data_IF_958339008889
#
_entry.id   IF_958339008889
#
_cell.length_a   1.000
_cell.length_b   1.000
_cell.length_c   1.000
_cell.angle_alpha   90.00
_cell.angle_beta   90.00
_cell.angle_gamma   90.00
#
_symmetry.space_group_name_H-M   'P 1'
#
loop_
_entity.id
_entity.type
_entity.pdbx_description
1 polymer ?
#
# COMPACT_ATOMS: atom_id res chain seq x y z
N UNK A 1 -13.25 -1.92 -0.50
CA UNK A 1 -12.49 -1.36 -0.74
C UNK A 1 -12.23 0.32 -0.28
N UNK A 2 -10.66 0.12 0.50
CA UNK A 2 -10.61 1.34 0.96
C UNK A 2 -10.23 2.92 0.82
N UNK A 3 -9.95 3.08 -0.66
CA UNK A 3 -10.01 4.17 -1.43
C UNK A 3 -11.25 4.78 -2.54
N UNK A 4 -11.22 6.02 -2.79
CA UNK A 4 -12.09 6.43 -3.05
C UNK A 4 -11.92 6.95 -4.84
N UNK A 5 -12.37 7.00 -5.80
CA UNK A 5 -12.21 7.62 -7.12
C UNK A 5 -11.88 8.70 -7.24
N UNK A 6 -10.53 9.11 -7.82
CA UNK A 6 -10.13 10.56 -8.48
C UNK A 6 -11.19 11.16 -9.63
N UNK A 7 -11.91 10.09 -10.12
CA UNK A 7 -12.23 10.37 -11.71
C UNK A 7 -13.56 11.87 -11.36
N UNK A 8 -14.26 12.45 -10.36
CA UNK A 8 -14.76 13.51 -10.54
C UNK A 8 -14.21 14.80 -10.22
N UNK A 9 -12.78 14.71 -9.76
CA UNK A 9 -11.89 15.91 -10.11
C UNK A 9 -10.96 16.06 -11.33
N UNK A 10 -11.53 15.09 -12.21
CA UNK A 10 -10.80 15.11 -13.36
C UNK A 10 -11.62 15.76 -14.49
N UNK A 11 -13.10 15.43 -13.97
CA UNK A 11 -14.22 15.98 -14.72
C UNK A 11 -14.46 17.28 -14.36
N UNK A 12 -13.85 18.43 -13.20
CA UNK A 12 -13.87 19.41 -12.79
C UNK A 12 -14.78 19.46 -11.66
N UNK A 13 -15.32 17.88 -11.32
CA UNK A 13 -16.65 17.79 -10.09
C UNK A 13 -15.48 18.15 -8.72
N UNK A 14 -16.43 18.85 -7.79
CA UNK A 14 -15.88 18.50 -6.33
C UNK A 14 -16.93 18.32 -5.35
N UNK A 15 -16.36 16.92 -4.67
CA UNK A 15 -17.58 15.72 -4.55
C UNK A 15 -17.74 16.93 -3.24
N UNK A 16 -18.49 16.78 -2.22
CA UNK A 16 -19.36 17.46 -1.48
C UNK A 16 -18.72 16.90 -0.17
N UNK A 17 -18.42 15.91 -0.05
CA UNK A 17 -18.24 15.02 1.25
C UNK A 17 -16.50 14.27 0.64
N UNK A 18 -15.74 15.22 0.29
CA UNK A 18 -14.36 14.60 -0.03
C UNK A 18 -13.49 14.65 1.33
N UNK A 19 -13.07 13.77 2.40
CA UNK A 19 -12.55 13.66 3.77
C UNK A 19 -11.38 14.57 3.74
N UNK A 20 -10.33 14.65 2.76
CA UNK A 20 -9.03 15.48 2.22
C UNK A 20 -7.91 14.65 3.52
N UNK A 21 -8.25 13.18 3.25
CA UNK A 21 -6.97 12.19 3.92
C UNK A 21 -6.48 11.01 3.34
N UNK A 22 -5.20 11.04 3.64
CA UNK A 22 -4.82 9.65 3.42
C UNK A 22 -3.89 9.20 4.73
N UNK A 23 -3.96 8.05 4.81
CA UNK A 23 -3.56 7.07 5.61
C UNK A 23 -2.92 6.02 5.04
N UNK A 24 -1.48 5.94 5.71
CA UNK A 24 -0.12 5.64 5.52
C UNK A 24 0.36 4.12 6.39
N UNK A 25 0.59 3.22 6.55
CA UNK A 25 1.11 2.20 7.22
C UNK A 25 1.95 1.63 6.68
N UNK A 26 3.23 1.75 7.67
CA UNK A 26 4.43 1.03 7.87
C UNK A 26 4.40 0.24 8.80
N UNK A 27 5.14 -1.14 8.06
CA UNK A 27 5.75 -2.19 9.34
C UNK A 27 6.59 -3.40 8.90
N UNK A 28 6.81 -2.84 7.91
CA UNK A 28 8.27 -3.40 7.46
C UNK A 28 9.23 -2.82 7.65
N UNK A 29 10.70 -3.21 6.87
CA UNK A 29 11.88 -2.97 7.31
C UNK A 29 11.82 -1.55 7.12
N UNK A 30 12.89 -0.95 8.41
CA UNK A 30 13.19 0.57 8.45
C UNK A 30 12.24 0.71 9.71
N UNK A 31 11.27 0.16 9.96
CA UNK A 31 10.62 0.37 11.38
C UNK A 31 10.47 -0.29 12.66
N UNK A 32 10.62 -0.31 13.47
CA UNK A 32 11.04 -0.81 15.00
C UNK A 32 9.52 -1.00 15.70
N UNK A 33 8.77 -0.67 15.52
CA UNK A 33 7.19 -0.56 15.87
C UNK A 33 6.15 -0.07 14.72
N UNK A 34 4.83 -0.71 14.99
CA UNK A 34 3.27 -0.36 14.02
C UNK A 34 3.83 1.09 14.08
N UNK A 35 3.64 1.40 12.66
CA UNK A 35 3.23 2.92 12.30
C UNK A 35 2.38 2.94 11.10
N UNK A 36 1.75 4.09 11.71
CA UNK A 36 0.45 4.60 11.09
C UNK A 36 -0.01 6.24 10.57
N UNK A 37 0.36 6.97 9.27
CA UNK A 37 0.16 8.00 9.40
C UNK A 37 -0.86 8.50 8.63
N UNK A 38 -1.41 9.82 9.32
CA UNK A 38 -2.47 10.83 8.68
C UNK A 38 -1.98 11.51 8.05
N UNK A 39 -2.37 12.08 7.20
CA UNK A 39 -2.01 13.31 6.19
C UNK A 39 -3.61 13.74 6.42
N UNK A 40 -3.88 14.95 6.89
CA UNK A 40 -5.40 15.59 6.72
C UNK A 40 -5.30 16.69 7.02
N UNK A 41 -5.66 17.25 5.48
CA UNK A 41 -5.52 18.81 4.74
C UNK A 41 -3.92 19.27 4.56
N UNK A 42 -3.89 20.41 5.85
CA UNK A 42 -1.92 20.96 6.01
C UNK A 42 -1.46 20.02 7.13
N UNK A 43 -1.87 19.33 7.76
CA UNK A 43 -1.14 18.28 8.54
C UNK A 43 -0.97 17.27 8.03
N UNK A 44 0.43 16.87 8.99
CA UNK A 44 0.82 15.27 8.65
C UNK A 44 1.07 14.63 10.23
N UNK A 45 0.67 13.75 10.34
CA UNK A 45 0.34 13.18 11.61
C UNK A 45 1.26 12.09 11.73
N UNK A 46 2.17 11.78 12.52
CA UNK A 46 2.47 10.52 12.42
C UNK A 46 2.35 10.00 13.43
N UNK A 47 1.70 8.43 13.83
CA UNK A 47 1.83 8.06 15.40
C UNK A 47 2.92 6.48 15.14
N UNK A 48 3.96 6.28 15.83
CA UNK A 48 4.83 5.38 16.09
C UNK A 48 4.44 4.62 17.27
N UNK A 49 3.67 3.23 17.40
CA UNK A 49 3.28 2.73 18.69
C UNK A 49 4.60 3.02 19.83
N UNK A 50 3.82 3.24 21.14
CA UNK A 50 4.80 3.68 22.31
C UNK A 50 6.35 4.68 21.84
N UNK A 51 5.65 5.39 20.91
CA UNK A 51 7.34 6.33 20.63
C UNK A 51 6.48 7.78 20.91
N UNK A 52 7.12 8.65 20.71
CA UNK A 52 6.47 10.35 20.88
C UNK A 52 6.09 10.71 19.56
N UNK A 53 4.57 11.43 19.83
CA UNK A 53 3.70 11.43 18.63
C UNK A 53 4.68 12.73 17.60
N UNK A 54 4.38 12.63 16.28
CA UNK A 54 4.98 13.53 15.13
C UNK A 54 4.45 14.57 14.82
N UNK A 55 3.97 15.69 14.49
CA UNK A 55 3.25 16.85 13.91
C UNK A 55 3.58 17.70 12.88
N UNK A 56 3.30 17.53 11.95
CA UNK A 56 4.02 18.84 10.86
C UNK A 56 3.03 19.48 10.11
N UNK A 57 3.01 20.97 10.44
CA UNK A 57 2.36 21.89 9.60
C UNK A 57 2.74 21.85 8.17
N UNK A 58 2.28 21.56 6.75
CA UNK A 58 2.82 21.35 5.77
C UNK A 58 3.01 22.59 5.50
N UNK A 59 1.72 23.39 5.37
CA UNK A 59 1.47 24.66 5.37
C UNK A 59 2.40 25.58 5.57
N UNK A 60 3.17 25.47 6.70
CA UNK A 60 3.99 26.20 7.37
C UNK A 60 5.45 25.83 7.23
N UNK A 61 5.96 24.09 7.05
CA UNK A 61 6.77 23.80 7.01
C UNK A 61 6.54 22.29 5.75
N UNK A 62 6.84 22.78 4.83
CA UNK A 62 6.46 21.93 3.49
C UNK A 62 7.44 20.88 3.72
N UNK A 63 8.98 20.83 4.51
CA UNK A 63 9.77 20.12 4.30
C UNK A 63 9.88 19.41 5.73
N UNK A 64 9.21 19.08 6.55
CA UNK A 64 8.98 18.43 8.01
C UNK A 64 9.87 18.54 8.62
N UNK A 65 10.78 19.68 9.00
CA UNK A 65 11.81 19.89 9.91
C UNK A 65 11.76 19.79 11.25
N UNK A 66 10.17 20.63 11.43
CA UNK A 66 10.04 21.15 12.61
C UNK A 66 8.75 20.07 13.24
N UNK A 67 9.20 19.06 13.89
CA UNK A 67 7.81 18.15 14.98
C UNK A 67 7.10 19.43 15.71
N UNK A 68 6.05 19.77 15.72
CA UNK A 68 5.27 20.69 16.71
C UNK A 68 3.95 20.01 17.48
N UNK A 69 4.30 18.63 17.36
CA UNK A 69 3.35 17.93 18.48
C UNK A 69 3.15 18.57 19.75
N UNK A 70 4.19 18.57 20.37
CA UNK A 70 4.16 19.11 22.22
C UNK A 70 4.12 20.54 22.05
N UNK A 71 3.92 21.28 21.09
CA UNK A 71 3.65 23.01 20.69
C UNK A 71 2.09 23.20 21.13
N UNK A 72 2.10 23.87 22.74
CA UNK A 72 0.90 24.08 22.86
C UNK A 72 0.07 24.63 22.27
N UNK A 73 0.33 25.06 21.23
CA UNK A 73 -0.91 25.84 19.77
C UNK A 73 -1.34 25.17 18.80
N UNK A 74 -0.43 23.18 18.73
CA UNK A 74 -1.18 22.68 18.06
C UNK A 74 -1.80 21.26 18.77
N UNK A 75 -2.33 22.17 20.19
CA UNK A 75 -2.70 20.31 21.48
C UNK A 75 -3.79 20.00 20.92
N UNK A 76 -4.67 20.97 20.80
CA UNK A 76 -6.26 20.44 19.93
C UNK A 76 -6.02 19.37 18.58
N UNK A 77 -5.28 19.86 17.54
CA UNK A 77 -4.94 19.52 16.32
C UNK A 77 -4.29 18.23 16.75
N UNK A 78 -3.57 17.77 17.40
CA UNK A 78 -2.29 16.49 17.70
C UNK A 78 -3.67 16.06 18.04
N UNK A 79 -4.45 16.19 19.46
CA UNK A 79 -5.38 14.95 19.64
C UNK A 79 -6.19 14.50 18.84
N UNK A 80 -6.74 15.41 18.12
CA UNK A 80 -7.83 15.19 17.11
C UNK A 80 -7.18 14.42 15.67
N UNK A 81 -5.90 14.58 15.51
CA UNK A 81 -5.59 13.81 14.56
C UNK A 81 -5.22 12.36 15.38
N UNK A 82 -4.44 12.45 16.67
CA UNK A 82 -4.52 11.15 16.92
C UNK A 82 -5.47 10.13 17.31
N UNK A 83 -6.17 11.16 17.82
CA UNK A 83 -8.13 9.90 17.59
C UNK A 83 -8.43 9.60 16.25
N UNK A 84 -7.91 10.11 15.15
CA UNK A 84 -8.75 10.15 13.59
C UNK A 84 -7.66 8.98 13.57
N UNK A 85 -6.39 9.14 13.31
CA UNK A 85 -5.08 8.13 12.84
C UNK A 85 -5.42 6.28 13.92
N UNK A 86 -5.89 6.39 15.07
CA UNK A 86 -5.94 5.38 15.34
C UNK A 86 -7.76 5.01 15.28
N UNK A 87 -8.59 5.74 14.87
CA UNK A 87 -9.38 4.93 14.27
C UNK A 87 -9.30 3.71 13.55
N UNK A 88 -10.40 3.02 14.22
CA UNK A 88 -10.71 1.36 13.61
C UNK A 88 -9.19 0.60 13.57
N UNK A 89 -8.17 1.28 13.79
CA UNK A 89 -6.92 0.76 14.15
C UNK A 89 -6.18 0.12 15.64
N UNK A 90 -5.99 -0.72 15.92
CA UNK A 90 -5.39 -1.17 17.21
C UNK A 90 -3.59 -1.56 16.98
N UNK A 91 -2.95 -0.56 17.15
CA UNK A 91 -1.73 -0.45 17.23
C UNK A 91 -0.97 -2.02 17.87
N UNK A 92 -1.22 -2.56 19.29
CA UNK A 92 -0.82 -3.99 19.94
C UNK A 92 -1.03 -5.05 19.32
N UNK A 93 -2.59 -5.24 18.41
CA UNK A 93 -3.19 -5.71 18.00
C UNK A 93 -2.29 -6.38 16.57
N UNK A 94 -1.49 -4.70 15.85
CA UNK A 94 -1.23 -4.84 14.79
C UNK A 94 0.29 -5.65 15.08
N UNK A 95 0.65 -5.22 15.99
CA UNK A 95 2.42 -5.83 16.60
C UNK A 95 2.73 -7.25 16.86
N UNK A 96 1.20 -7.46 17.64
CA UNK A 96 1.03 -8.83 17.52
C UNK A 96 1.22 -10.02 16.40
N UNK A 97 0.38 -9.29 15.28
CA UNK A 97 0.29 -10.12 14.08
C UNK A 97 1.58 -9.96 13.05
N UNK A 98 1.76 -8.53 13.35
CA UNK A 98 3.27 -8.58 12.40
C UNK A 98 4.69 -9.75 13.24
N UNK A 99 4.64 -9.68 14.22
CA UNK A 99 5.15 -10.38 15.06
C UNK A 99 5.20 -12.29 14.66
N UNK A 100 3.72 -12.36 15.23
CA UNK A 100 3.01 -13.22 14.81
C UNK A 100 3.59 -14.05 12.92
N UNK A 101 3.31 -12.71 12.03
CA UNK A 101 3.90 -13.38 10.65
C UNK A 101 5.10 -13.34 10.32
N UNK A 102 6.31 -12.89 10.82
CA UNK A 102 7.45 -12.86 11.19
C UNK A 102 7.81 -14.55 11.84
N UNK A 103 7.76 -14.75 12.87
CA UNK A 103 7.95 -15.98 13.21
C UNK A 103 7.64 -17.08 12.54
N UNK A 104 6.40 -17.26 11.61
CA UNK A 104 5.45 -18.32 10.65
C UNK A 104 6.72 -18.25 9.32
N UNK A 105 6.69 -16.68 8.77
CA UNK A 105 7.46 -16.76 8.05
C UNK A 105 9.10 -17.78 7.84
N UNK A 106 10.23 -16.98 9.16
CA UNK A 106 11.18 -17.54 9.25
C UNK A 106 10.97 -18.95 9.37
N UNK A 107 10.10 -19.52 10.13
CA UNK A 107 9.79 -21.13 10.42
C UNK A 107 9.65 -22.08 8.89
N UNK A 108 8.86 -21.23 8.25
CA UNK A 108 8.61 -22.20 7.24
C UNK A 108 9.61 -21.46 5.67
N UNK A 109 10.60 -20.50 5.71
CA UNK A 109 11.60 -20.33 5.25
C UNK A 109 13.24 -21.37 5.49
N UNK A 110 12.64 -21.93 6.47
CA UNK A 110 13.78 -22.85 6.98
C UNK A 110 13.43 -24.02 6.79
N UNK A 111 12.21 -24.58 6.83
CA UNK A 111 11.60 -25.51 6.38
C UNK A 111 11.61 -26.15 5.15
N UNK A 112 11.30 -24.79 4.00
CA UNK A 112 11.41 -25.29 2.47
C UNK A 112 12.77 -25.19 2.11
N UNK A 113 13.75 -24.41 2.88
CA UNK A 113 14.97 -24.47 2.13
C UNK A 113 15.57 -26.42 2.46
N UNK A 114 15.22 -26.95 3.22
CA UNK A 114 15.33 -28.34 3.12
C UNK A 114 14.56 -29.22 1.92
N UNK A 115 14.64 -30.15 1.40
CA UNK A 115 15.31 -30.90 0.57
C UNK A 115 14.74 -30.61 -1.41
N UNK A 116 13.43 -30.62 -1.84
CA UNK A 116 13.62 -30.31 -3.07
C UNK A 116 12.48 -29.25 -2.86
N UNK A 117 13.52 -27.81 -3.87
CA UNK A 117 12.98 -26.77 -4.06
C UNK A 117 11.87 -26.46 -4.80
N UNK A 118 10.55 -25.63 -4.50
CA UNK A 118 9.39 -25.74 -4.90
C UNK A 118 9.56 -23.94 -5.33
N UNK A 119 9.60 -23.35 -6.91
CA UNK A 119 9.67 -22.14 -6.54
C UNK A 119 8.51 -21.62 -6.93
N UNK A 120 8.17 -20.05 -6.92
CA UNK A 120 6.52 -19.64 -6.81
C UNK A 120 6.62 -18.46 -7.71
N UNK A 121 7.65 -18.29 -8.78
CA UNK A 121 7.86 -17.15 -9.94
C UNK A 121 7.07 -17.84 -10.45
N UNK A 122 6.07 -16.79 -11.42
CA UNK A 122 4.91 -16.68 -12.18
C UNK A 122 5.75 -17.38 -13.23
N UNK A 123 5.42 -18.78 -14.48
CA UNK A 123 5.91 -18.95 -15.30
C UNK A 123 4.90 -18.55 -16.66
N UNK A 124 5.13 -17.37 -17.23
CA UNK A 124 3.86 -16.93 -18.44
C UNK A 124 4.24 -18.40 -19.45
N UNK A 125 2.90 -18.92 -19.77
CA UNK A 125 2.32 -20.20 -20.82
C UNK A 125 2.23 -19.50 -22.11
N UNK A 126 3.37 -19.62 -22.82
CA UNK A 126 2.99 -19.13 -24.44
C UNK A 126 2.72 -20.20 -25.27
N UNK A 127 1.33 -20.31 -25.72
CA UNK A 127 1.13 -21.69 -27.01
C UNK A 127 1.99 -20.84 -28.31
N UNK A 128 3.00 -21.39 -28.03
CA UNK A 128 4.12 -21.94 -29.17
C UNK A 128 3.88 -21.93 -30.61
N UNK A 129 2.24 -23.31 -30.57
CA UNK A 129 1.34 -23.35 -32.13
C UNK A 129 1.03 -22.25 -32.39
N UNK A 130 0.67 -21.24 -31.90
CA UNK A 130 -0.14 -19.85 -32.33
C UNK A 130 0.94 -18.63 -32.05
N UNK A 131 1.85 -18.80 -31.92
CA UNK A 131 2.48 -17.71 -31.95
C UNK A 131 3.23 -17.71 -33.34
N UNK A 132 3.88 -16.50 -34.31
CA UNK A 132 4.57 -16.68 -34.95
C UNK A 132 3.68 -16.77 -36.61
N UNK A 133 4.80 -16.59 -37.51
CA UNK A 133 3.83 -17.00 -38.70
C UNK A 133 3.85 -18.94 -38.47
N UNK A 134 2.81 -19.22 -39.13
CA UNK A 134 2.36 -20.57 -38.56
C UNK A 134 1.57 -21.19 -39.81
N UNK A 135 1.59 -22.41 -40.32
CA UNK A 135 0.91 -22.96 -41.60
C UNK A 135 -0.34 -22.89 -40.57
N UNK A 136 -1.60 -22.81 -40.77
CA UNK A 136 -2.90 -22.92 -40.55
C UNK A 136 -2.66 -24.79 -41.43
N UNK A 137 -3.23 -25.92 -40.32
CA UNK A 137 -3.59 -27.11 -41.21
C UNK A 137 -5.09 -26.96 -42.15
N UNK A 138 -5.43 -25.75 -42.54
CA UNK A 138 -6.78 -25.64 -42.98
C UNK A 138 -6.55 -24.67 -44.13
N UNK A 139 -5.63 -24.61 -45.14
CA UNK A 139 -5.95 -24.11 -46.30
C UNK A 139 -4.46 -25.10 -47.53
N UNK A 140 -5.40 -26.38 -47.77
CA UNK A 140 -4.96 -27.38 -48.83
C UNK A 140 -5.27 -25.79 -50.24
N UNK A 141 -4.11 -24.99 -50.64
CA UNK A 141 -3.97 -24.32 -51.61
C UNK A 141 -4.18 -25.32 -52.82
N UNK A 142 -5.46 -24.76 -53.23
CA UNK A 142 -6.59 -25.58 -54.16
C UNK A 142 -6.18 -24.81 -55.36
N UNK A 143 -5.20 -24.64 -56.46
CA UNK A 143 -5.20 -23.74 -57.82
C UNK A 143 -6.69 -23.86 -58.57
N UNK A 144 -7.73 -24.75 -57.85
CA UNK A 144 -8.79 -24.67 -59.19
C UNK A 144 -9.99 -24.46 -58.49
N UNK A 145 -10.13 -23.28 -57.22
CA UNK A 145 -10.86 -22.81 -56.37
C UNK A 145 -10.36 -20.85 -56.79
N UNK A 146 -10.82 -21.01 -58.07
CA UNK A 146 -10.67 -19.58 -58.09
C UNK A 146 -11.58 -18.57 -57.36
N UNK A 147 -11.07 -17.66 -57.15
CA UNK A 147 -11.48 -16.19 -56.80
C UNK A 147 -13.58 -15.95 -56.80
#
# INVERSE_FOLDING_TARGET
LDGRSLAPFLTGGRPERWPNEVIIENNGEGTIKPTRTLVKDQYKFVYVHERPDQLFDLARDPSEWRNVADAPAYGEVTARLRARVLDGWDPAETERQVLESQRRRLYLKETLARGRFAPWDYTPEFDGARMYVRRTQRAQWDPHLGR
#
